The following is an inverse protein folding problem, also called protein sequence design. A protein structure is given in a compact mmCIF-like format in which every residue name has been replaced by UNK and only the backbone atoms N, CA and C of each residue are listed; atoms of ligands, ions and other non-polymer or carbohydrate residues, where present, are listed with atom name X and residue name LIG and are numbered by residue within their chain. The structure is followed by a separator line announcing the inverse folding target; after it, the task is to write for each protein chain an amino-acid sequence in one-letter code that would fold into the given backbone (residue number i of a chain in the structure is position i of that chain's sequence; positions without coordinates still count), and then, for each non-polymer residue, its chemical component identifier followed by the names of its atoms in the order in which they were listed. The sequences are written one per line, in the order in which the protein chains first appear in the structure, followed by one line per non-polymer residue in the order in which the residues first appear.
data_IF_423236954173
#
_entry.id   IF_423236954173
#
_cell.length_a   1.000
_cell.length_b   1.000
_cell.length_c   1.000
_cell.angle_alpha   90.00
_cell.angle_beta   90.00
_cell.angle_gamma   90.00
#
_symmetry.space_group_name_H-M   'P 1'
#
loop_
_entity.id
_entity.type
_entity.pdbx_description
1 polymer ?
#
# COMPACT_ATOMS: atom_id res chain seq x y z
N UNK A 1 20.78 -16.74 -14.96
CA UNK A 1 20.12 -15.54 -15.20
C UNK A 1 20.49 -14.72 -14.54
N UNK A 2 20.92 -13.62 -14.56
CA UNK A 2 21.85 -12.68 -13.76
C UNK A 2 20.59 -11.86 -13.30
N UNK A 3 20.03 -11.71 -11.91
CA UNK A 3 19.60 -10.49 -11.40
C UNK A 3 20.07 -8.81 -11.62
N UNK A 4 19.00 -8.52 -12.03
CA UNK A 4 18.92 -6.60 -12.31
C UNK A 4 19.79 -5.86 -11.35
N UNK A 5 20.42 -5.46 -11.05
CA UNK A 5 20.80 -4.37 -10.24
C UNK A 5 20.04 -3.80 -9.47
N UNK A 6 18.82 -3.67 -9.89
CA UNK A 6 17.28 -2.69 -9.67
C UNK A 6 17.12 -3.70 -8.57
N UNK A 7 16.54 -5.22 -8.93
CA UNK A 7 16.25 -6.44 -7.94
C UNK A 7 17.44 -6.92 -6.93
N UNK A 8 18.55 -6.69 -7.41
CA UNK A 8 19.41 -6.89 -6.45
C UNK A 8 19.18 -5.96 -5.16
N UNK A 9 19.24 -4.55 -5.31
CA UNK A 9 18.92 -3.38 -4.64
C UNK A 9 17.50 -3.53 -3.57
N UNK A 10 16.94 -3.36 -4.32
CA UNK A 10 15.12 -4.04 -4.02
C UNK A 10 14.86 -4.93 -2.85
N UNK A 11 15.33 -6.44 -3.18
CA UNK A 11 15.39 -7.80 -2.15
C UNK A 11 15.71 -7.56 -0.95
N UNK A 12 15.79 -8.22 0.09
CA UNK A 12 16.11 -8.74 0.82
C UNK A 12 15.82 -9.73 1.64
N UNK A 13 16.33 -10.42 2.34
CA UNK A 13 16.11 -11.80 2.96
C UNK A 13 15.34 -11.88 4.21
N UNK A 14 15.28 -11.01 4.94
CA UNK A 14 15.01 -10.88 6.22
C UNK A 14 14.81 -9.05 6.75
N UNK A 15 13.93 -8.66 7.62
CA UNK A 15 13.81 -7.65 8.40
C UNK A 15 15.46 -7.47 9.34
N UNK A 16 15.65 -6.16 9.30
CA UNK A 16 16.80 -5.91 10.00
C UNK A 16 16.58 -6.67 11.61
N UNK A 17 17.87 -7.18 12.10
CA UNK A 17 17.95 -8.22 13.20
C UNK A 17 17.76 -7.28 14.61
N UNK A 18 17.63 -5.55 14.71
CA UNK A 18 17.29 -5.27 15.87
C UNK A 18 16.00 -4.34 15.56
N UNK A 19 14.93 -4.86 14.34
CA UNK A 19 13.95 -3.86 14.44
C UNK A 19 12.65 -4.40 15.38
N UNK A 20 11.86 -3.67 15.40
CA UNK A 20 11.30 -3.82 16.22
C UNK A 20 10.29 -4.66 16.06
N UNK A 21 9.31 -5.79 17.29
CA UNK A 21 8.46 -6.38 17.34
C UNK A 21 7.39 -6.55 16.39
N UNK A 22 6.88 -5.23 16.40
CA UNK A 22 5.71 -5.29 16.01
C UNK A 22 5.98 -4.83 14.40
N UNK A 23 7.21 -4.81 13.71
CA UNK A 23 7.80 -4.78 12.32
C UNK A 23 7.52 -6.61 11.80
N UNK A 24 7.21 -7.34 12.73
CA UNK A 24 6.96 -9.03 12.42
C UNK A 24 5.30 -8.99 11.93
N UNK A 25 4.32 -8.00 12.13
CA UNK A 25 2.79 -8.15 12.32
C UNK A 25 2.48 -8.72 10.58
N UNK A 26 3.31 -8.10 9.70
CA UNK A 26 2.94 -8.92 8.29
C UNK A 26 3.79 -9.63 7.52
N UNK A 27 4.93 -10.36 8.42
CA UNK A 27 6.15 -11.31 8.56
C UNK A 27 5.60 -12.83 7.53
N UNK A 28 4.72 -13.08 8.60
CA UNK A 28 3.74 -14.53 7.99
C UNK A 28 3.75 -14.35 6.05
N UNK A 29 3.41 -13.25 5.51
CA UNK A 29 2.90 -13.16 4.14
C UNK A 29 4.04 -13.69 3.26
N UNK A 30 5.61 -13.90 4.08
CA UNK A 30 6.10 -13.88 2.96
C UNK A 30 6.33 -14.76 2.36
N UNK A 31 6.71 -15.05 1.13
CA UNK A 31 6.32 -16.14 0.02
C UNK A 31 5.30 -15.95 -1.28
N UNK A 32 4.62 -17.11 -1.91
CA UNK A 32 3.56 -17.14 -2.81
C UNK A 32 2.83 -17.54 -2.32
N UNK A 33 1.24 -16.94 -3.57
CA UNK A 33 0.20 -17.23 -2.60
C UNK A 33 -1.11 -17.38 -3.83
N UNK A 34 -1.62 -18.73 -3.89
CA UNK A 34 -2.46 -18.47 -4.88
C UNK A 34 -4.13 -17.97 -4.31
N UNK A 35 -5.26 -17.37 -4.71
CA UNK A 35 -5.94 -17.00 -4.33
C UNK A 35 -7.01 -16.85 -5.24
N UNK A 36 -8.05 -17.37 -4.68
CA UNK A 36 -9.54 -16.89 -5.27
C UNK A 36 -10.39 -15.72 -4.55
N UNK A 37 -10.71 -14.53 -5.02
CA UNK A 37 -11.60 -13.73 -4.98
C UNK A 37 -12.60 -13.40 -5.21
N UNK A 38 -13.71 -13.33 -4.60
CA UNK A 38 -15.31 -12.73 -4.92
C UNK A 38 -15.38 -11.26 -4.77
N UNK A 39 -15.83 -10.82 -5.84
CA UNK A 39 -16.28 -8.95 -6.04
C UNK A 39 -17.78 -9.26 -5.63
N UNK A 40 -18.29 -8.35 -4.63
CA UNK A 40 -19.83 -8.34 -4.51
C UNK A 40 -20.23 -6.87 -5.11
N UNK A 41 -20.97 -6.53 -5.63
CA UNK A 41 -21.44 -6.42 -6.87
C UNK A 41 -22.72 -5.15 -6.02
N UNK A 42 -22.84 -3.89 -6.42
CA UNK A 42 -23.90 -2.84 -5.71
C UNK A 42 -25.36 -3.57 -6.24
N UNK A 43 -25.74 -4.40 -7.19
CA UNK A 43 -26.74 -4.96 -7.36
C UNK A 43 -27.13 -6.38 -6.51
N UNK A 44 -26.10 -6.64 -5.90
CA UNK A 44 -26.23 -7.85 -5.71
C UNK A 44 -25.58 -9.48 -5.97
N UNK A 45 -24.92 -9.32 -7.04
CA UNK A 45 -24.68 -10.52 -7.55
C UNK A 45 -23.18 -10.28 -7.07
N UNK A 46 -22.65 -11.61 -7.61
CA UNK A 46 -21.17 -11.70 -7.06
C UNK A 46 -20.32 -11.91 -8.44
N UNK A 47 -18.91 -11.32 -8.67
CA UNK A 47 -18.21 -11.75 -9.48
C UNK A 47 -16.98 -12.87 -8.83
N UNK A 48 -16.57 -13.66 -9.48
CA UNK A 48 -15.46 -15.11 -9.45
C UNK A 48 -14.59 -14.74 -10.32
N UNK A 49 -12.76 -14.95 -9.40
CA UNK A 49 -11.49 -15.06 -10.26
C UNK A 49 -10.71 -15.17 -9.50
N UNK A 50 -9.45 -15.35 -10.47
CA UNK A 50 -8.68 -15.89 -9.71
C UNK A 50 -7.31 -14.96 -9.33
N UNK A 51 -6.20 -15.67 -8.60
CA UNK A 51 -5.08 -14.17 -8.78
C UNK A 51 -4.47 -14.89 -8.28
N UNK A 52 -2.86 -14.21 -8.06
CA UNK A 52 -1.66 -15.18 -7.57
C UNK A 52 -1.19 -13.48 -6.66
N UNK A 53 -0.37 -13.72 -5.78
CA UNK A 53 0.37 -13.12 -4.74
C UNK A 53 1.85 -13.62 -4.31
N UNK A 54 2.18 -12.34 -4.33
CA UNK A 54 4.18 -12.53 -4.02
C UNK A 54 4.50 -11.62 -3.11
N UNK A 55 4.66 -12.24 -1.65
CA UNK A 55 5.44 -10.80 -0.58
C UNK A 55 6.76 -11.29 -0.49
N UNK A 56 7.35 -9.98 -0.65
CA UNK A 56 8.89 -10.23 -0.06
C UNK A 56 9.51 -8.60 0.34
N UNK A 57 10.63 -9.21 1.36
CA UNK A 57 11.04 -7.97 2.16
C UNK A 57 11.99 -7.43 0.91
N UNK A 58 12.36 -5.78 1.19
CA UNK A 58 12.24 -5.18 0.48
C UNK A 58 12.88 -3.89 1.19
N UNK A 59 13.89 -3.37 0.71
CA UNK A 59 14.43 -2.06 0.90
C UNK A 59 15.44 -2.55 2.29
N UNK A 60 16.18 -3.21 2.46
CA UNK A 60 17.06 -3.89 3.72
C UNK A 60 16.39 -4.44 4.52
N UNK A 61 14.99 -4.71 3.90
CA UNK A 61 14.04 -5.35 4.78
C UNK A 61 13.35 -4.48 6.33
N UNK A 62 13.39 -3.14 5.68
CA UNK A 62 12.83 -2.30 6.41
C UNK A 62 11.44 -2.17 5.59
N UNK A 63 10.78 -2.85 4.43
CA UNK A 63 9.31 -2.75 4.43
C UNK A 63 9.10 -3.83 3.59
N UNK A 64 7.61 -4.49 3.40
CA UNK A 64 7.35 -5.70 2.44
C UNK A 64 6.62 -4.96 1.44
N UNK A 65 7.06 -5.29 0.23
CA UNK A 65 6.27 -5.35 -0.97
C UNK A 65 5.52 -6.30 -1.32
N UNK A 66 4.39 -5.87 -1.75
CA UNK A 66 3.78 -7.41 -2.63
C UNK A 66 3.11 -7.17 -3.51
N UNK A 67 3.17 -7.77 -4.61
CA UNK A 67 2.22 -8.06 -6.17
C UNK A 67 1.24 -8.90 -6.46
N UNK A 68 0.49 -7.89 -6.67
CA UNK A 68 -1.26 -8.69 -6.96
C UNK A 68 -0.60 -8.74 -8.30
N UNK A 69 -1.53 -9.93 -9.11
CA UNK A 69 -1.98 -10.44 -10.58
C UNK A 69 -3.06 -11.60 -10.63
N UNK A 70 -3.69 -10.34 -10.99
CA UNK A 70 -5.21 -10.89 -11.25
C UNK A 70 -5.73 -10.95 -13.15
N UNK A 71 -6.21 -11.81 -13.66
CA UNK A 71 -6.16 -13.57 -13.31
C UNK A 71 -4.87 -13.83 -12.95
N UNK A 72 -5.00 -15.24 -12.48
CA UNK A 72 -3.37 -15.91 -12.55
C UNK A 72 -2.69 -15.89 -13.74
N UNK A 73 -1.51 -15.64 -13.82
CA UNK A 73 -0.88 -16.29 -14.84
C UNK A 73 -0.72 -17.25 -15.26
N UNK A 74 -0.77 -17.87 -16.87
CA UNK A 74 -0.33 -16.95 -18.13
C UNK A 74 -1.15 -16.41 -18.36
N UNK A 75 -2.64 -16.33 -18.03
CA UNK A 75 -4.13 -15.38 -18.49
C UNK A 75 -3.54 -13.68 -18.38
N UNK A 76 -3.91 -12.72 -19.28
CA UNK A 76 -3.58 -11.77 -19.59
C UNK A 76 -4.15 -11.24 -18.14
N UNK A 77 -3.67 -10.18 -17.65
CA UNK A 77 -3.71 -9.19 -16.26
C UNK A 77 -4.26 -8.45 -16.84
N UNK A 78 -5.77 -8.60 -15.78
CA UNK A 78 -6.82 -7.53 -15.60
C UNK A 78 -6.61 -6.45 -14.65
N UNK A 79 -5.68 -7.03 -13.39
CA UNK A 79 -5.27 -6.35 -12.60
C UNK A 79 -3.67 -6.54 -12.27
N UNK A 80 -3.23 -5.35 -12.03
CA UNK A 80 -1.45 -6.16 -11.98
C UNK A 80 -0.97 -4.71 -10.82
N UNK A 81 -0.86 -5.06 -9.28
CA UNK A 81 -0.88 -4.20 -8.63
C UNK A 81 0.45 -4.37 -7.56
N UNK A 82 0.57 -3.19 -6.48
CA UNK A 82 1.39 -3.35 -6.09
C UNK A 82 1.82 -2.87 -4.48
N UNK A 83 1.63 -3.30 -3.21
CA UNK A 83 1.05 -2.70 -1.94
C UNK A 83 2.92 -2.62 -1.44
N UNK A 84 2.88 -1.31 -1.36
CA UNK A 84 4.55 -0.81 -0.26
C UNK A 84 4.01 -0.28 1.21
N UNK A 85 4.51 -1.52 1.87
CA UNK A 85 3.79 -1.90 3.35
C UNK A 85 5.02 -1.21 4.20
N UNK A 86 5.07 -0.10 4.90
CA UNK A 86 6.06 0.34 5.78
C UNK A 86 5.59 0.34 7.10
N UNK A 87 6.85 -0.32 8.40
CA UNK A 87 6.46 0.12 9.52
C UNK A 87 6.48 1.50 9.80
N UNK A 88 5.97 2.19 10.79
CA UNK A 88 6.50 3.46 11.08
C UNK A 88 6.23 3.14 12.99
N UNK A 89 7.66 3.22 13.77
CA UNK A 89 6.84 3.73 15.18
C UNK A 89 6.56 4.30 15.69
N UNK A 90 6.49 5.78 15.00
CA UNK A 90 5.94 6.98 15.96
C UNK A 90 4.21 6.59 15.96
N UNK A 91 3.93 5.66 14.58
CA UNK A 91 2.38 5.73 15.16
C UNK A 91 2.22 4.19 15.92
N UNK A 92 3.10 3.30 15.89
CA UNK A 92 3.03 1.94 16.45
C UNK A 92 2.19 1.70 15.20
N UNK A 93 2.16 1.38 13.84
CA UNK A 93 1.40 0.82 12.65
C UNK A 93 2.31 0.82 11.43
N UNK A 94 1.63 -0.07 10.52
CA UNK A 94 2.10 0.24 9.31
C UNK A 94 1.15 1.50 7.84
N UNK A 95 2.02 1.67 7.28
CA UNK A 95 1.61 2.08 6.19
C UNK A 95 1.35 1.77 5.19
N UNK A 96 0.08 1.34 4.62
CA UNK A 96 -0.16 -0.02 3.20
C UNK A 96 -0.42 1.79 2.28
N UNK A 97 0.34 1.42 1.14
CA UNK A 97 0.27 2.22 -0.17
C UNK A 97 0.09 1.09 -1.07
N UNK A 98 -1.13 0.71 -1.49
CA UNK A 98 -1.61 0.11 -2.67
C UNK A 98 -1.57 1.04 -4.21
N UNK A 99 -0.99 0.25 -5.17
CA UNK A 99 -0.98 1.07 -6.21
C UNK A 99 -1.43 -0.06 -7.65
N UNK A 100 -2.52 0.34 -8.28
CA UNK A 100 -2.46 -0.19 -9.55
C UNK A 100 -2.73 0.60 -11.02
N UNK A 101 -1.71 0.44 -11.41
CA UNK A 101 -1.31 0.77 -12.22
C UNK A 101 -2.51 0.99 -13.95
N UNK A 102 -2.82 -0.58 -13.75
CA UNK A 102 -3.90 -0.66 -15.39
C UNK A 102 -4.71 -0.13 -14.53
N UNK A 103 -5.50 -0.04 -13.78
CA UNK A 103 -6.86 0.10 -13.36
C UNK A 103 -6.64 1.91 -12.82
N UNK A 104 -5.96 2.59 -12.91
CA UNK A 104 -5.93 3.92 -12.15
C UNK A 104 -6.30 3.65 -10.43
N UNK A 105 -6.75 3.10 -9.93
CA UNK A 105 -6.60 2.48 -8.86
C UNK A 105 -5.17 2.88 -7.46
N UNK A 106 -5.48 3.23 -6.24
CA UNK A 106 -4.68 4.08 -5.25
C UNK A 106 -5.39 4.42 -3.98
N UNK A 107 -4.65 3.48 -3.33
CA UNK A 107 -5.44 4.25 -1.70
C UNK A 107 -4.53 3.67 -0.64
N UNK A 108 -4.37 4.71 0.34
CA UNK A 108 -3.59 4.98 1.48
C UNK A 108 -3.87 4.23 2.78
N UNK A 109 -3.44 3.45 3.82
CA UNK A 109 -4.37 2.88 4.68
C UNK A 109 -3.22 2.38 5.49
N UNK A 110 -3.44 2.24 7.22
CA UNK A 110 -2.86 2.22 8.65
C UNK A 110 -2.87 0.96 8.98
N UNK A 111 -2.54 0.15 9.03
CA UNK A 111 -2.35 -1.18 9.74
C UNK A 111 -2.03 -1.68 10.40
N UNK A 112 -2.74 -2.32 11.77
CA UNK A 112 -2.13 -2.90 13.20
C UNK A 112 -2.72 -3.95 13.44
N UNK A 113 -2.13 -4.51 14.06
CA UNK A 113 -2.77 -5.95 14.83
C UNK A 113 -4.67 -5.30 15.74
N UNK A 114 -5.22 -6.28 15.48
CA UNK A 114 -6.22 -6.28 15.98
C UNK A 114 -6.86 -7.97 17.33
N UNK A 115 -6.07 -8.17 18.14
CA UNK A 115 -6.16 -8.98 18.19
C UNK A 115 -5.26 -10.26 18.12
N UNK A 116 -6.34 -11.23 17.44
CA UNK A 116 -5.78 -12.17 16.03
C UNK A 116 -5.45 -11.80 14.67
N UNK A 117 -6.43 -10.47 14.51
CA UNK A 117 -6.15 -10.55 13.24
C UNK A 117 -5.79 -9.20 12.86
N UNK A 118 -5.96 -8.68 11.35
CA UNK A 118 -4.82 -7.33 11.07
C UNK A 118 -5.77 -6.63 10.47
N UNK A 119 -6.47 -5.51 10.96
CA UNK A 119 -7.40 -4.57 10.29
C UNK A 119 -6.46 -3.22 9.48
N UNK A 120 -6.86 -3.04 8.61
CA UNK A 120 -6.33 -2.04 7.79
C UNK A 120 -7.54 -0.90 7.84
N UNK A 121 -7.26 0.39 8.28
CA UNK A 121 -7.98 1.58 8.06
C UNK A 121 -7.71 2.79 7.23
N UNK A 122 -8.75 3.00 6.06
CA UNK A 122 -7.97 4.40 5.36
C UNK A 122 -9.14 4.64 4.43
N UNK A 123 -8.93 5.20 3.30
CA UNK A 123 -10.21 5.91 2.26
C UNK A 123 -9.65 5.05 1.41
N UNK A 124 -10.29 5.11 0.24
CA UNK A 124 -10.25 4.71 -1.74
C UNK A 124 -10.00 5.88 -1.94
N UNK A 125 -9.77 5.57 -3.36
CA UNK A 125 -9.75 6.52 -4.54
C UNK A 125 -11.04 7.21 -4.30
N UNK A 126 -12.19 6.91 -4.24
CA UNK A 126 -13.63 7.69 -3.94
C UNK A 126 -13.72 8.52 -3.30
N UNK A 127 -12.84 8.20 -1.76
CA UNK A 127 -12.39 9.04 -0.69
C UNK A 127 -14.10 8.68 0.02
N UNK A 128 -14.47 7.12 0.01
CA UNK A 128 -15.03 5.90 0.69
C UNK A 128 -14.29 5.28 1.91
N UNK A 129 -14.87 5.34 3.16
CA UNK A 129 -13.78 4.79 4.15
C UNK A 129 -13.73 3.57 3.59
N UNK A 130 -12.26 3.10 3.85
CA UNK A 130 -12.09 1.62 3.60
C UNK A 130 -11.62 0.52 4.70
N UNK A 131 -12.11 -0.25 4.90
CA UNK A 131 -11.43 -1.16 6.08
C UNK A 131 -11.16 -2.62 5.02
N UNK A 132 -9.97 -3.15 5.67
CA UNK A 132 -9.47 -4.56 4.90
C UNK A 132 -9.21 -5.61 6.10
N UNK A 133 -9.47 -6.49 6.01
CA UNK A 133 -9.09 -7.30 7.46
C UNK A 133 -8.40 -8.70 7.12
N UNK A 134 -7.29 -9.14 7.61
CA UNK A 134 -6.87 -10.28 7.65
C UNK A 134 -7.47 -11.32 8.64
N UNK A 135 -7.83 -11.84 8.52
CA UNK A 135 -8.67 -13.10 9.16
C UNK A 135 -8.34 -14.47 9.00
N UNK A 136 -8.29 -15.23 9.70
CA UNK A 136 -8.81 -16.75 9.61
C UNK A 136 -6.73 -16.93 9.56
N UNK A 137 -6.33 -16.30 9.80
CA UNK A 137 -4.49 -16.33 9.68
C UNK A 137 -4.21 -17.81 10.39
N UNK A 138 -3.40 -18.51 9.06
CA UNK A 138 -2.72 -19.64 9.29
C UNK A 138 -1.54 -19.89 8.75
N UNK A 139 -0.76 -20.60 8.67
CA UNK A 139 0.59 -20.58 7.91
C UNK A 139 0.51 -21.20 6.29
N UNK A 140 -0.57 -21.50 5.61
CA UNK A 140 -0.85 -22.01 4.60
C UNK A 140 -2.40 -21.23 4.15
N UNK A 141 -2.65 -20.26 5.08
CA UNK A 141 -3.78 -19.52 4.10
C UNK A 141 -4.25 -18.65 5.00
N UNK A 142 -4.99 -17.41 4.39
CA UNK A 142 -5.77 -16.76 5.37
C UNK A 142 -7.09 -16.13 3.98
N UNK A 143 -8.03 -15.33 5.20
CA UNK A 143 -8.85 -14.58 4.16
C UNK A 143 -8.97 -13.38 4.50
N UNK A 144 -8.90 -12.19 3.34
CA UNK A 144 -8.77 -11.24 3.53
C UNK A 144 -9.75 -10.54 2.81
N UNK A 145 -10.76 -9.59 3.87
CA UNK A 145 -12.10 -8.88 3.25
C UNK A 145 -11.73 -7.11 3.13
N UNK A 146 -12.34 -6.91 1.99
CA UNK A 146 -12.22 -5.54 2.27
C UNK A 146 -13.65 -4.78 2.03
N UNK A 147 -13.98 -4.17 2.66
CA UNK A 147 -15.07 -3.14 2.97
C UNK A 147 -15.00 -1.59 3.15
N UNK A 148 -16.41 -0.95 2.75
CA UNK A 148 -16.46 0.11 2.41
C UNK A 148 -17.41 0.60 2.84
N UNK A 149 -17.42 1.97 3.47
CA UNK A 149 -18.63 2.43 4.11
C UNK A 149 -18.81 3.87 3.68
N UNK A 150 -20.18 4.63 3.25
CA UNK A 150 -20.15 5.80 2.84
C UNK A 150 -19.68 6.88 4.02
N UNK A 151 -20.08 6.84 5.41
CA UNK A 151 -20.14 7.50 6.46
C UNK A 151 -19.75 7.00 7.45
N UNK A 152 -19.14 7.11 8.83
CA UNK A 152 -18.87 7.00 10.01
C UNK A 152 -19.92 5.68 10.70
N UNK A 153 -21.14 6.32 10.57
CA UNK A 153 -22.26 5.62 11.28
C UNK A 153 -22.80 4.49 10.09
N UNK A 154 -22.54 4.50 8.44
CA UNK A 154 -23.38 3.43 7.59
C UNK A 154 -22.37 2.13 8.31
N UNK A 155 -23.35 1.02 7.76
CA UNK A 155 -22.51 -0.16 8.14
C UNK A 155 -21.51 -0.29 7.18
N UNK A 156 -20.77 -1.29 7.45
CA UNK A 156 -19.78 -1.84 6.37
C UNK A 156 -20.46 -2.48 5.37
N UNK A 157 -20.23 -2.55 4.23
CA UNK A 157 -20.40 -3.48 3.69
C UNK A 157 -19.76 -4.03 2.73
N UNK A 158 -19.32 -5.46 2.63
CA UNK A 158 -18.37 -6.13 2.35
C UNK A 158 -18.44 -6.25 0.41
N UNK A 159 -16.70 -5.69 0.03
CA UNK A 159 -16.76 -5.56 -1.74
C UNK A 159 -15.62 -6.31 -1.78
N UNK A 160 -14.96 -7.02 -1.62
CA UNK A 160 -14.24 -8.01 -1.89
C UNK A 160 -13.99 -9.43 -0.39
N UNK A 161 -13.73 -10.16 -1.11
CA UNK A 161 -13.44 -11.72 -0.25
C UNK A 161 -12.13 -11.95 -0.83
N UNK A 162 -11.08 -11.96 -0.82
CA UNK A 162 -9.95 -13.10 -1.03
C UNK A 162 -9.61 -14.16 -0.27
N UNK A 163 -9.50 -15.24 -0.83
CA UNK A 163 -9.20 -16.93 -0.07
C UNK A 163 -7.93 -17.27 -0.66
N UNK A 164 -6.50 -16.95 0.19
CA UNK A 164 -5.45 -16.95 -0.30
C UNK A 164 -5.25 -18.26 0.44
N UNK A 165 -4.05 -19.42 -0.44
CA UNK A 165 -3.52 -20.59 -0.09
C UNK A 165 -1.73 -20.27 -0.49
N UNK A 166 -0.89 -21.03 0.29
CA UNK A 166 0.08 -20.74 0.54
C UNK A 166 0.45 -21.57 -1.01
N UNK A 167 1.07 -21.32 -2.12
CA UNK A 167 2.07 -21.95 -3.18
C UNK A 167 2.83 -23.07 -2.67
N UNK A 168 2.39 -24.53 -2.93
CA UNK A 168 3.71 -25.29 -2.56
C UNK A 168 4.68 -25.47 -3.54
N UNK A 169 6.30 -24.68 -2.88
CA UNK A 169 7.26 -24.83 -3.90
C UNK A 169 7.14 -26.54 -4.11
N UNK A 170 7.03 -27.24 -4.89
CA UNK A 170 7.44 -28.65 -5.64
C UNK A 170 8.70 -28.20 -5.74
N UNK A 171 9.92 -28.06 -4.65
CA UNK A 171 11.54 -28.71 -5.33
C UNK A 171 11.16 -29.73 -6.12
N UNK A 172 11.74 -29.68 -7.52
CA UNK A 172 12.13 -30.79 -8.71
C UNK A 172 12.86 -32.23 -7.86
N UNK A 173 13.05 -32.00 -6.54
CA UNK A 173 13.33 -32.97 -6.03
C UNK A 173 12.30 -34.01 -5.25
N UNK A 174 11.28 -33.88 -5.08
CA UNK A 174 9.85 -34.10 -4.23
C UNK A 174 9.88 -34.15 -2.61
N UNK A 175 10.76 -33.13 -2.07
CA UNK A 175 11.08 -32.75 -0.59
C UNK A 175 10.05 -31.66 -0.32
N UNK A 176 9.30 -31.89 0.45
CA UNK A 176 8.08 -30.88 0.63
C UNK A 176 9.05 -29.75 1.48
N UNK A 177 9.37 -29.27 1.50
CA UNK A 177 10.28 -27.68 2.34
C UNK A 177 9.11 -27.38 3.55
N UNK A 178 8.74 -28.00 4.13
CA UNK A 178 8.21 -27.72 5.65
C UNK A 178 9.53 -27.60 6.65
N UNK A 179 10.04 -26.76 6.37
CA UNK A 179 11.07 -25.55 7.51
C UNK A 179 10.95 -24.24 7.46
N UNK A 180 10.40 -23.84 8.22
CA UNK A 180 9.88 -22.28 8.79
C UNK A 180 10.64 -22.35 10.10
N UNK A 181 11.57 -21.47 10.67
CA UNK A 181 12.18 -21.77 12.28
C UNK A 181 11.94 -20.66 12.69
N UNK A 182 9.98 -20.48 13.17
CA UNK A 182 9.66 -19.52 14.31
C UNK A 182 8.44 -20.33 14.44
N UNK A 183 7.96 -20.55 15.81
CA UNK A 183 6.94 -20.54 16.84
C UNK A 183 6.33 -20.01 16.79
N UNK A 184 5.09 -19.90 16.11
CA UNK A 184 3.99 -18.78 16.23
C UNK A 184 3.60 -18.43 17.55
N UNK A 185 3.50 -17.25 18.43
CA UNK A 185 3.35 -17.11 19.79
C UNK A 185 2.91 -15.62 20.05
N UNK A 186 1.25 -15.64 19.34
CA UNK A 186 0.81 -14.48 19.79
C UNK A 186 0.75 -14.23 21.00
N UNK A 187 1.66 -13.20 21.86
CA UNK A 187 1.50 -13.36 23.56
C UNK A 187 0.44 -12.34 24.06
N UNK A 188 -0.67 -12.77 24.47
CA UNK A 188 -1.81 -11.93 25.06
C UNK A 188 -1.17 -11.49 26.54
N UNK A 189 -1.31 -10.63 27.08
CA UNK A 189 -0.59 -9.43 28.38
C UNK A 189 0.28 -8.73 28.23
N UNK A 190 0.57 -7.55 29.03
CA UNK A 190 -0.27 -7.26 30.23
C UNK A 190 0.06 -5.56 30.05
N UNK A 191 -1.51 -4.78 30.75
CA UNK A 191 -0.88 -3.36 30.89
C UNK A 191 -0.15 -3.52 32.49
N UNK A 192 1.09 -2.39 32.01
CA UNK A 192 1.97 -2.44 33.39
C UNK A 192 2.41 -0.61 34.22
N UNK A 193 2.00 0.05 34.73
CA UNK A 193 2.48 1.01 34.38
C UNK A 193 3.48 1.86 34.76
N UNK A 194 4.08 3.02 34.56
CA UNK A 194 4.97 3.90 35.01
C UNK A 194 6.67 3.73 35.02
N UNK A 195 6.94 5.17 34.93
CA UNK A 195 8.49 5.44 34.11
C UNK A 195 9.38 6.06 33.76
N UNK A 196 9.07 7.81 34.40
CA UNK A 196 9.59 8.39 33.69
C UNK A 196 11.36 8.39 33.59
N UNK A 197 11.38 8.81 32.52
CA UNK A 197 13.13 9.12 31.92
C UNK A 197 13.05 10.59 31.19
N UNK A 198 13.70 11.72 31.31
CA UNK A 198 13.71 12.95 31.23
C UNK A 198 14.99 12.41 30.34
N UNK A 199 15.40 12.72 29.03
CA UNK A 199 16.87 12.95 28.13
C UNK A 199 16.59 13.70 27.13
N UNK A 200 17.04 15.18 26.75
CA UNK A 200 17.46 16.15 26.14
C UNK A 200 16.94 15.59 24.25
N UNK A 201 16.20 16.89 23.96
CA UNK A 201 16.25 16.95 22.61
C UNK A 201 17.33 18.19 22.30
N UNK A 202 18.54 18.11 22.14
CA UNK A 202 19.37 18.60 21.45
C UNK A 202 20.23 18.18 20.23
N UNK A 203 19.83 17.38 19.22
CA UNK A 203 20.69 16.78 18.40
C UNK A 203 20.32 17.10 16.68
N UNK A 204 18.71 17.66 17.24
CA UNK A 204 17.60 18.13 15.85
C UNK A 204 18.06 19.19 15.17
N UNK A 205 18.30 20.27 16.21
CA UNK A 205 18.61 21.68 15.82
C UNK A 205 19.50 22.05 15.09
N UNK A 206 20.65 21.23 15.44
CA UNK A 206 22.37 21.78 14.38
C UNK A 206 21.86 21.13 12.88
N UNK A 207 21.13 20.15 12.90
CA UNK A 207 21.44 19.97 12.12
C UNK A 207 20.63 20.77 10.89
N UNK A 208 19.71 21.34 11.62
CA UNK A 208 18.77 22.02 10.85
C UNK A 208 19.43 23.32 10.27
N UNK A 209 20.21 23.87 11.31
CA UNK A 209 21.30 25.02 11.00
C UNK A 209 22.44 24.67 9.95
N UNK A 210 22.73 23.78 10.22
CA UNK A 210 23.98 23.33 9.02
C UNK A 210 23.52 22.80 7.49
N UNK A 211 21.71 23.04 7.12
CA UNK A 211 21.48 22.62 6.36
C UNK A 211 20.96 23.93 5.34
N UNK A 212 20.95 24.88 6.48
CA UNK A 212 20.56 26.46 5.73
C UNK A 212 21.29 27.25 5.76
N UNK A 213 22.81 27.19 6.20
CA UNK A 213 24.04 28.06 5.74
C UNK A 213 24.25 27.44 4.69
N UNK A 214 24.57 26.56 3.93
CA UNK A 214 24.73 25.70 1.84
C UNK A 214 23.83 26.33 0.76
N UNK A 215 23.20 27.10 1.53
CA UNK A 215 22.25 27.80 0.61
C UNK A 215 22.30 29.67 0.57
N UNK A 216 23.73 29.95 -0.13
CA UNK A 216 23.70 31.48 -0.53
C UNK A 216 23.56 31.30 -2.13
N UNK A 217 23.51 32.22 -2.79
CA UNK A 217 23.75 32.58 -4.53
C UNK A 217 24.42 33.32 -4.82
N UNK A 218 24.73 32.92 -5.68
CA UNK A 218 26.44 33.59 -6.65
C UNK A 218 25.61 34.45 -7.89
N UNK A 219 25.51 35.62 -6.96
CA UNK A 219 25.48 37.40 -7.84
C UNK A 219 26.74 37.14 -8.59
N UNK A 220 26.50 36.81 -9.67
CA UNK A 220 27.83 37.50 -10.97
C UNK A 220 26.74 38.18 -12.39
N UNK A 221 26.18 38.78 -12.21
CA UNK A 221 25.39 39.45 -13.76
C UNK A 221 26.96 40.73 -13.86
N UNK A 222 27.23 40.98 -15.44
CA UNK A 222 27.28 42.63 -15.48
C UNK A 222 26.09 42.62 -17.15
N UNK A 223 25.93 43.91 -17.04
CA UNK A 223 24.75 45.09 -17.45
C UNK A 223 25.54 44.93 -18.82
N UNK A 224 24.76 45.54 -20.00
CA UNK A 224 23.50 45.87 -20.12
C UNK A 224 22.92 45.98 -21.65
N UNK A 225 21.99 46.49 -22.05
CA UNK A 225 21.58 47.30 -23.18
C UNK A 225 20.01 47.34 -22.97
N UNK A 226 19.65 49.01 -22.81
CA UNK A 226 18.47 49.53 -22.95
C UNK A 226 17.90 49.99 -24.03
N UNK A 227 16.39 49.20 -24.66
CA UNK A 227 16.07 50.27 -25.27
C UNK A 227 14.54 49.85 -25.12
N UNK A 228 13.52 51.24 -25.32
CA UNK A 228 12.29 51.44 -25.00
C UNK A 228 10.90 50.39 -25.58
N UNK A 229 10.02 50.31 -25.28
CA UNK A 229 8.76 49.90 -26.04
C UNK A 229 7.85 51.09 -26.76
N UNK A 230 6.58 50.90 -27.49
CA UNK A 230 5.54 50.29 -27.06
C UNK A 230 4.69 49.60 -28.09
N UNK A 231 3.37 48.69 -27.42
CA UNK A 231 2.69 47.96 -28.24
C UNK A 231 1.49 47.03 -27.50
N UNK A 232 0.55 47.74 -27.29
CA UNK A 232 -0.54 47.03 -26.78
C UNK A 232 -0.96 45.98 -27.85
N UNK A 233 -1.28 44.89 -27.80
CA UNK A 233 -2.74 43.95 -28.03
C UNK A 233 -3.15 43.13 -27.28
N UNK A 234 -4.70 43.14 -26.83
CA UNK A 234 -5.67 42.84 -26.69
C UNK A 234 -5.54 40.97 -25.78
N UNK A 235 -5.91 40.68 -24.66
CA UNK A 235 -6.71 39.68 -24.62
C UNK A 235 -7.56 38.74 -25.50
N UNK A 236 -7.09 37.49 -25.14
CA UNK A 236 -7.30 36.29 -25.49
C UNK A 236 -7.77 35.04 -24.41
N UNK A 237 -8.59 34.80 -23.58
CA UNK A 237 -9.17 33.80 -22.76
C UNK A 237 -9.12 32.78 -23.75
N UNK A 238 -8.42 31.45 -23.82
CA UNK A 238 -9.56 30.15 -24.11
C UNK A 238 -9.27 29.20 -23.17
N UNK A 239 -10.25 27.92 -23.01
CA UNK A 239 -11.05 27.87 -22.06
C UNK A 239 -10.59 26.76 -20.92
N UNK A 240 -10.50 26.13 -19.66
CA UNK A 240 -10.70 25.10 -18.98
C UNK A 240 -11.17 24.18 -19.71
N UNK A 241 -10.54 22.49 -20.08
CA UNK A 241 -11.25 21.47 -20.48
C UNK A 241 -11.66 20.83 -19.17
N UNK A 242 -12.58 20.74 -19.38
CA UNK A 242 -13.41 19.91 -17.96
C UNK A 242 -13.69 18.76 -19.15
N UNK A 243 -13.31 17.25 -18.59
CA UNK A 243 -14.08 16.21 -19.69
C UNK A 243 -14.58 15.06 -18.40
N UNK A 244 -15.54 15.45 -18.71
CA UNK A 244 -16.81 14.39 -19.86
C UNK A 244 -16.75 12.98 -19.15
N UNK A 245 -17.91 13.02 -17.63
CA UNK A 245 -18.49 11.82 -17.30
C UNK A 245 -19.73 11.75 -17.08
N UNK A 246 -20.60 12.69 -17.81
CA UNK A 246 -22.06 12.50 -17.93
C UNK A 246 -23.00 12.28 -18.93
N UNK A 247 -22.92 10.82 -19.42
CA UNK A 247 -23.83 10.90 -20.40
C UNK A 247 -24.18 9.32 -20.25
N UNK A 248 -24.97 9.03 -19.51
CA UNK A 248 -25.80 7.80 -19.46
C UNK A 248 -26.51 7.66 -18.40
N UNK A 249 -27.54 9.32 -18.47
CA UNK A 249 -28.88 9.54 -17.16
C UNK A 249 -29.87 10.27 -17.95
N UNK A 250 -29.90 10.06 -19.72
CA UNK A 250 -30.88 10.67 -19.94
C UNK A 250 -31.42 9.37 -21.21
N UNK A 251 -31.98 8.23 -20.58
CA UNK A 251 -32.51 7.11 -21.58
C UNK A 251 -33.46 6.42 -20.78
N UNK A 252 -33.65 6.31 -19.32
CA UNK A 252 -35.15 5.81 -19.09
C UNK A 252 -35.74 7.05 -18.19
N UNK A 253 -36.48 7.91 -18.47
CA UNK A 253 -37.53 8.62 -18.37
C UNK A 253 -38.38 8.63 -19.61
N UNK A 254 -38.75 7.66 -20.38
CA UNK A 254 -39.63 7.90 -21.17
C UNK A 254 -40.46 6.30 -21.45
N UNK A 255 -40.70 5.71 -20.63
CA UNK A 255 -41.99 4.57 -20.50
C UNK A 255 -41.97 4.25 -19.08
N UNK A 256 -42.83 4.90 -18.74
CA UNK A 256 -43.75 4.70 -17.46
C UNK A 256 -45.00 5.75 -17.57
#
# INVERSE_FOLDING_TARGET
MTISPFLAALGSKAPPADGAKDMHLYGWLIGSWEMDTIRHLDDGTTEESTGEIHFGWVLEGRAIQDIWIRPRRPAPSTMYGTTLRIFDPDIGGWHIIWNDPLNQDYSRQIGRAEGKDIVQIGEDSRGLKARWRFTEIAADSFHWIGEERSSGNDPWQITYEHFARRERILDTLGRSSRNWPFPFHLSETAFGSSGRGRMRTDRWEQIIQQAAAQRAPDDRHPRACLSDPPGKRQVRRLPRLQSHYTRLRRAIKMSQ
#
